data_IF_303612061222
#
_entry.id   IF_303612061222
#
_cell.length_a   1.000
_cell.length_b   1.000
_cell.length_c   1.000
_cell.angle_alpha   90.00
_cell.angle_beta   90.00
_cell.angle_gamma   90.00
#
_symmetry.space_group_name_H-M   'P 1'
#
loop_
_entity.id
_entity.type
_entity.pdbx_description
1 polymer ?
#
# COMPACT_ATOMS: atom_id res chain seq x y z
N UNK A 1 9.77 0.87 5.38
CA UNK A 1 8.37 1.00 5.08
C UNK A 1 6.59 1.28 5.64
N UNK A 2 6.19 2.27 5.44
CA UNK A 2 5.13 2.83 6.37
C UNK A 2 3.42 2.56 5.96
N UNK A 3 3.92 1.33 5.86
CA UNK A 3 2.27 0.52 5.90
C UNK A 3 1.35 1.20 6.60
N UNK A 4 0.10 1.72 6.36
CA UNK A 4 -1.32 1.66 7.27
C UNK A 4 -2.23 0.64 6.83
N UNK A 5 -3.03 0.55 8.36
CA UNK A 5 -4.02 0.00 8.32
C UNK A 5 -5.13 0.80 7.59
N UNK A 6 -5.91 -0.62 6.43
CA UNK A 6 -7.26 0.16 5.61
C UNK A 6 -8.32 0.72 6.37
N UNK A 7 -8.74 0.58 7.63
CA UNK A 7 -9.36 1.02 8.37
C UNK A 7 -9.05 2.41 9.01
N UNK A 8 -8.13 2.66 10.06
CA UNK A 8 -7.67 3.54 10.58
C UNK A 8 -6.59 4.62 10.55
N UNK A 9 -5.79 3.87 9.43
CA UNK A 9 -4.82 4.59 9.39
C UNK A 9 -2.98 4.60 10.30
N UNK A 10 -3.33 4.20 11.16
CA UNK A 10 -2.37 3.62 11.91
C UNK A 10 -1.07 2.84 10.76
N UNK A 11 0.14 3.41 11.49
CA UNK A 11 1.34 2.91 10.58
C UNK A 11 1.53 1.45 11.69
N UNK A 12 2.15 0.30 10.53
CA UNK A 12 2.93 -1.01 11.23
C UNK A 12 4.23 -0.61 11.18
N UNK A 13 4.81 -0.56 12.31
CA UNK A 13 5.85 -0.48 12.31
C UNK A 13 7.06 -1.99 12.58
N UNK A 14 6.12 -2.62 13.52
CA UNK A 14 6.89 -3.91 13.63
C UNK A 14 6.76 -5.27 13.13
N UNK A 15 7.27 -5.93 12.14
CA UNK A 15 7.03 -7.10 10.99
C UNK A 15 8.17 -7.93 11.10
N UNK A 16 7.04 -8.60 11.97
CA UNK A 16 6.98 -10.28 12.68
C UNK A 16 7.63 -11.52 12.13
N UNK A 17 7.27 -10.92 10.45
CA UNK A 17 7.32 -12.11 9.53
C UNK A 17 5.66 -12.65 9.05
N UNK A 18 4.67 -12.38 9.65
CA UNK A 18 3.56 -12.57 9.49
C UNK A 18 2.66 -12.08 8.55
N UNK A 19 2.55 -12.61 7.26
CA UNK A 19 1.48 -11.24 6.39
C UNK A 19 0.25 -11.42 6.45
N UNK A 20 -0.55 -11.87 7.26
CA UNK A 20 -1.90 -11.61 7.91
C UNK A 20 -1.35 -10.97 9.22
N UNK A 21 -1.87 -9.63 8.95
CA UNK A 21 -0.86 -7.77 10.30
C UNK A 21 -2.41 -7.80 10.60
N UNK A 22 -2.47 -7.95 12.03
CA UNK A 22 -3.64 -7.13 12.98
C UNK A 22 -2.77 -5.64 13.24
N UNK A 23 -4.30 -4.76 13.09
CA UNK A 23 -3.70 -3.72 13.70
C UNK A 23 -3.63 -3.34 15.09
N UNK A 24 -3.02 -2.81 15.63
CA UNK A 24 -2.85 -2.11 17.11
C UNK A 24 -3.63 -1.20 17.86
N UNK A 25 -4.56 -0.35 16.80
CA UNK A 25 -5.45 0.50 17.32
C UNK A 25 -6.88 -0.10 17.09
N UNK A 26 -6.97 -1.05 16.12
CA UNK A 26 -8.52 -1.36 15.45
C UNK A 26 -8.77 -2.82 15.69
N UNK A 27 -9.94 -3.03 15.85
CA UNK A 27 -10.36 -4.46 15.42
C UNK A 27 -9.69 -5.61 13.78
N UNK A 28 -9.28 -4.19 13.10
CA UNK A 28 -9.04 -5.03 11.71
C UNK A 28 -7.59 -6.02 11.59
N UNK A 29 -7.45 -7.08 11.10
CA UNK A 29 -7.01 -8.17 10.31
C UNK A 29 -6.79 -7.90 8.57
N UNK A 30 -5.51 -7.62 7.86
CA UNK A 30 -5.29 -7.19 6.66
C UNK A 30 -4.46 -8.19 6.23
N UNK A 31 -4.60 -8.24 4.82
CA UNK A 31 -3.33 -8.75 4.24
C UNK A 31 -1.99 -7.85 4.01
N UNK A 32 -0.86 -7.61 4.70
CA UNK A 32 -0.06 -7.35 4.12
C UNK A 32 0.66 -6.77 2.56
N UNK A 33 0.35 -7.95 1.96
CA UNK A 33 0.63 -8.02 0.53
C UNK A 33 -0.43 -6.74 -0.49
N UNK A 34 -1.93 -6.65 0.06
CA UNK A 34 -2.46 -6.10 -0.74
C UNK A 34 -3.61 -5.02 0.00
N UNK A 35 -3.20 -4.93 1.10
CA UNK A 35 -3.78 -4.21 2.76
C UNK A 35 -5.11 -4.15 2.60
N UNK A 36 -5.67 -5.07 1.72
CA UNK A 36 -6.92 -5.08 2.13
C UNK A 36 -7.54 -5.76 3.48
N UNK A 37 -8.33 -4.93 3.69
CA UNK A 37 -9.23 -5.16 4.83
C UNK A 37 -9.84 -6.87 5.09
N UNK A 38 -9.59 -7.41 5.94
CA UNK A 38 -10.14 -9.26 5.93
C UNK A 38 -11.40 -9.11 7.35
N UNK A 39 -11.37 -8.14 8.01
CA UNK A 39 -12.10 -8.36 9.40
C UNK A 39 -11.35 -9.14 10.46
N UNK A 40 -11.34 -10.52 10.21
CA UNK A 40 -10.44 -11.25 11.14
C UNK A 40 -9.34 -11.83 10.90
N UNK A 41 -8.81 -12.56 11.98
CA UNK A 41 -7.85 -13.15 12.05
C UNK A 41 -7.65 -14.45 11.01
N UNK A 42 -8.35 -15.43 11.16
CA UNK A 42 -8.89 -16.74 9.98
C UNK A 42 -8.70 -16.13 8.72
N UNK A 43 -9.67 -15.07 8.46
CA UNK A 43 -9.94 -14.58 6.97
C UNK A 43 -8.44 -14.01 6.12
N UNK A 44 -8.15 -13.31 7.57
CA UNK A 44 -6.55 -13.04 6.65
C UNK A 44 -5.50 -13.93 6.22
N UNK A 45 -5.33 -14.69 7.26
CA UNK A 45 -4.49 -16.02 6.98
C UNK A 45 -5.13 -16.59 5.90
N UNK A 46 -5.83 -16.38 5.66
CA UNK A 46 -6.80 -17.56 4.17
C UNK A 46 -6.14 -17.06 2.70
N UNK A 47 -6.87 -15.40 3.32
CA UNK A 47 -6.42 -15.05 2.17
C UNK A 47 -4.91 -14.58 1.85
N UNK A 48 -4.46 -14.10 2.72
CA UNK A 48 -2.44 -14.26 2.49
C UNK A 48 -2.27 -15.59 1.63
N UNK A 49 -2.70 -17.02 2.22
CA UNK A 49 -2.30 -18.07 0.91
C UNK A 49 -3.29 -18.08 -0.43
N UNK A 50 -3.75 -17.30 -0.54
CA UNK A 50 -4.46 -16.91 -1.93
C UNK A 50 -4.39 -15.19 -2.43
N UNK A 51 -3.68 -14.80 -1.88
CA UNK A 51 -3.41 -13.26 -2.79
C UNK A 51 -2.82 -13.21 -3.29
N UNK A 52 -3.71 -12.75 -4.83
CA UNK A 52 -2.93 -12.79 -6.35
C UNK A 52 -1.31 -12.18 -6.21
N UNK A 53 -1.37 -11.23 -5.13
CA UNK A 53 -0.11 -10.38 -5.12
C UNK A 53 0.74 -10.96 -4.29
N UNK A 54 0.51 -11.94 -3.65
CA UNK A 54 1.43 -12.69 -2.74
C UNK A 54 2.25 -14.23 -3.11
N UNK A 55 2.83 -14.82 -2.65
CA UNK A 55 3.46 -15.70 -2.56
C UNK A 55 2.89 -17.01 -2.18
N UNK A 56 1.65 -17.27 -1.60
CA UNK A 56 0.68 -18.20 -1.18
C UNK A 56 1.26 -18.91 -0.15
N UNK A 57 2.57 -17.89 1.32
CA UNK A 57 2.79 -18.62 2.01
C UNK A 57 2.74 -17.35 3.22
N UNK A 58 2.30 -17.49 3.97
CA UNK A 58 2.39 -17.04 5.49
C UNK A 58 3.83 -16.04 5.90
N UNK A 59 4.16 -16.55 5.81
CA UNK A 59 5.76 -15.87 6.16
C UNK A 59 6.45 -16.35 4.78
N UNK A 60 7.48 -15.03 5.04
CA UNK A 60 8.41 -14.97 3.80
C UNK A 60 9.11 -14.36 4.30
N UNK A 61 10.24 -13.22 2.80
CA UNK A 61 11.55 -12.85 3.18
C UNK A 61 11.03 -11.73 3.00
N UNK A 62 11.36 -10.51 3.50
CA UNK A 62 11.10 -8.94 3.48
C UNK A 62 11.81 -8.21 2.39
N UNK A 63 12.76 -8.89 1.76
CA UNK A 63 13.12 -7.85 0.48
C UNK A 63 12.02 -8.26 -0.96
N UNK A 64 11.53 -9.58 -1.02
CA UNK A 64 10.60 -9.54 -2.18
C UNK A 64 9.22 -8.80 -1.29
N UNK A 65 9.01 -8.56 -0.28
CA UNK A 65 7.52 -7.78 0.35
C UNK A 65 8.18 -6.19 0.31
N UNK A 66 9.37 -5.94 0.68
CA UNK A 66 9.84 -4.49 0.18
C UNK A 66 10.37 -3.77 -1.35
N UNK A 67 9.74 -4.80 -2.58
CA UNK A 67 9.99 -4.67 -3.64
C UNK A 67 8.65 -4.26 -4.39
N UNK A 68 7.87 -5.09 -3.62
CA UNK A 68 6.15 -5.44 -3.96
C UNK A 68 5.70 -4.04 -3.57
N UNK A 69 6.02 -3.65 -2.72
CA UNK A 69 5.45 -2.13 -1.90
C UNK A 69 6.11 -0.77 -2.05
N UNK A 70 7.57 -0.94 -2.77
CA UNK A 70 8.11 0.34 -3.68
C UNK A 70 7.33 -0.12 -5.02
N UNK A 71 7.21 -1.09 -5.59
CA UNK A 71 6.64 -0.55 -6.63
C UNK A 71 5.04 -0.33 -6.50
N UNK A 72 4.16 -0.90 -5.68
CA UNK A 72 2.95 -0.08 -5.45
C UNK A 72 2.82 1.06 -4.94
N UNK A 73 3.77 1.79 -4.35
CA UNK A 73 3.95 3.09 -3.90
C UNK A 73 3.91 4.39 -5.38
N UNK A 74 4.62 3.43 -5.76
CA UNK A 74 5.30 4.35 -7.03
C UNK A 74 3.64 4.29 -8.13
N UNK A 75 3.35 2.99 -8.30
CA UNK A 75 2.02 3.25 -9.07
C UNK A 75 0.97 4.07 -8.99
N UNK A 76 0.71 4.16 -6.94
CA UNK A 76 0.01 4.85 -6.76
C UNK A 76 -0.37 6.55 -6.74
N UNK A 77 1.49 6.64 -6.72
CA UNK A 77 1.70 8.38 -6.88
C UNK A 77 1.73 8.62 -8.51
N UNK A 78 2.01 7.65 -9.42
CA UNK A 78 1.50 7.83 -10.98
C UNK A 78 0.82 8.37 -11.35
N UNK A 79 -0.47 7.25 -10.34
CA UNK A 79 -2.22 7.28 -10.44
C UNK A 79 -2.66 8.77 -9.78
N UNK A 80 -2.41 9.16 -8.76
CA UNK A 80 -2.70 10.27 -8.12
C UNK A 80 -2.27 11.90 -8.99
N UNK A 81 -0.75 11.53 -9.87
CA UNK A 81 -0.64 12.82 -10.43
C UNK A 81 -1.74 12.79 -11.84
N UNK A 82 -2.08 11.53 -12.12
CA UNK A 82 -2.77 11.42 -13.44
C UNK A 82 -3.92 12.08 -13.40
N UNK A 83 -4.47 12.12 -12.50
CA UNK A 83 -6.07 12.57 -12.06
C UNK A 83 -6.07 14.00 -12.14
N UNK A 84 -7.42 14.47 -12.16
CA UNK A 84 -7.84 15.78 -12.56
C UNK A 84 -7.56 16.34 -11.10
N UNK A 85 -6.45 17.59 -10.71
CA UNK A 85 -6.89 18.51 -10.01
C UNK A 85 -7.55 19.24 -9.71
N UNK A 86 -9.17 19.03 -9.84
CA UNK A 86 -10.13 19.61 -9.89
C UNK A 86 -10.37 20.77 -10.35
N UNK A 87 -10.66 21.92 -9.46
CA UNK A 87 -11.25 23.19 -10.43
C UNK A 87 -9.83 24.18 -10.56
N UNK A 88 -8.55 23.53 -10.57
CA UNK A 88 -7.52 24.30 -10.95
C UNK A 88 -7.54 24.42 -12.39
N UNK A 89 -7.15 25.85 -13.25
CA UNK A 89 -6.82 26.19 -14.51
C UNK A 89 -5.75 25.30 -14.96
N UNK A 90 -6.47 24.57 -16.16
CA UNK A 90 -4.92 23.55 -17.35
C UNK A 90 -3.75 23.99 -16.93
N UNK A 91 -3.60 25.05 -17.19
CA UNK A 91 -2.35 25.84 -17.19
C UNK A 91 -1.37 25.40 -15.91
N UNK A 92 -2.11 25.14 -14.97
CA UNK A 92 -1.68 25.38 -13.29
C UNK A 92 -1.66 23.70 -12.99
N UNK A 93 -2.75 22.87 -13.31
CA UNK A 93 -2.59 21.75 -13.09
C UNK A 93 -1.23 21.51 -13.96
N UNK A 94 -1.18 21.63 -15.25
CA UNK A 94 0.10 21.08 -15.50
C UNK A 94 1.72 21.13 -15.18
N UNK A 95 1.73 22.54 -14.31
CA UNK A 95 3.13 22.80 -13.97
C UNK A 95 3.03 22.32 -12.78
N UNK A 96 2.06 22.02 -12.18
CA UNK A 96 1.95 21.75 -11.01
C UNK A 96 2.44 19.57 -10.77
N UNK A 97 2.08 19.14 -12.09
CA UNK A 97 2.27 17.75 -12.36
C UNK A 97 3.95 17.88 -12.85
N UNK A 98 4.53 18.50 -13.42
CA UNK A 98 5.63 18.91 -14.14
C UNK A 98 6.83 18.97 -13.18
N UNK A 99 6.45 20.14 -11.63
CA UNK A 99 7.11 20.34 -10.35
C UNK A 99 7.23 19.11 -10.09
N UNK A 100 6.26 18.01 -9.52
CA UNK A 100 6.08 16.77 -9.13
C UNK A 100 7.04 15.98 -9.99
N UNK A 101 6.48 15.42 -11.09
CA UNK A 101 7.55 14.58 -11.97
C UNK A 101 8.74 15.00 -11.60
N UNK A 102 9.54 16.18 -11.81
CA UNK A 102 10.65 16.90 -11.51
C UNK A 102 11.89 16.52 -10.21
N UNK A 103 10.44 16.36 -9.19
CA UNK A 103 11.38 16.10 -7.37
C UNK A 103 10.95 14.44 -7.09
N UNK A 104 9.66 14.21 -8.02
CA UNK A 104 9.43 12.29 -8.08
C UNK A 104 9.98 12.02 -8.90
N UNK A 105 11.04 11.73 -9.87
CA UNK A 105 11.71 10.78 -11.08
C UNK A 105 11.21 9.74 -11.24
N UNK A 106 10.52 8.76 -10.16
CA UNK A 106 10.16 7.58 -10.01
C UNK A 106 8.56 7.33 -10.25
N UNK A 107 8.51 8.48 -9.54
CA UNK A 107 6.74 8.26 -9.17
C UNK A 107 5.71 8.18 -10.87
#
# INVERSE_FOLDING_TARGET
LNLKCPRCGWVFVDFDGCFALACAQCPCHFCAWCLADRGGKAEAHTHVRQCPQGTGNWFNNVAPFAEHHSRRKRQEAAAYLDRPLGSLEPALQERVRQEIRRDLPDA
#
